data_IF_480484769798
#
_entry.id   IF_480484769798
#
_cell.length_a   1.000
_cell.length_b   1.000
_cell.length_c   1.000
_cell.angle_alpha   90.00
_cell.angle_beta   90.00
_cell.angle_gamma   90.00
#
_symmetry.space_group_name_H-M   'P 1'
#
loop_
_entity.id
_entity.type
_entity.pdbx_description
1 polymer ?
#
# COMPACT_ATOMS: atom_id res chain seq x y z
N UNK A 1 -36.03 -38.50 7.56
CA UNK A 1 -36.25 -36.73 7.67
C UNK A 1 -35.12 -36.17 6.92
N UNK A 2 -34.91 -36.21 5.52
CA UNK A 2 -33.46 -36.14 4.80
C UNK A 2 -33.43 -34.76 4.67
N UNK A 3 -32.04 -34.06 5.28
CA UNK A 3 -31.56 -32.70 5.49
C UNK A 3 -30.72 -32.37 3.97
N UNK A 4 -31.71 -31.28 3.38
CA UNK A 4 -30.76 -30.71 2.04
C UNK A 4 -29.77 -30.03 2.37
N UNK A 5 -28.91 -30.34 2.22
CA UNK A 5 -27.28 -29.00 2.01
C UNK A 5 -27.65 -28.17 0.72
N UNK A 6 -27.64 -27.07 0.74
CA UNK A 6 -27.55 -26.28 -0.45
C UNK A 6 -26.31 -26.12 -0.53
N UNK A 7 -25.55 -27.05 -1.48
CA UNK A 7 -24.06 -26.18 -2.46
C UNK A 7 -24.26 -24.81 -3.11
N UNK A 8 -23.63 -24.30 -2.68
CA UNK A 8 -23.63 -23.14 -3.20
C UNK A 8 -22.69 -23.19 -4.63
N UNK A 9 -22.58 -22.59 -5.65
CA UNK A 9 -22.34 -22.55 -7.08
C UNK A 9 -21.39 -22.11 -7.09
N UNK A 10 -20.24 -22.71 -7.23
CA UNK A 10 -18.94 -21.46 -7.49
C UNK A 10 -18.63 -21.44 -9.06
N UNK A 11 -19.31 -20.71 -9.94
CA UNK A 11 -19.10 -20.26 -11.01
C UNK A 11 -17.96 -19.94 -11.77
N UNK A 12 -16.96 -21.25 -12.25
CA UNK A 12 -15.98 -21.16 -12.93
C UNK A 12 -16.75 -21.06 -14.32
N UNK A 13 -15.87 -20.49 -15.33
CA UNK A 13 -15.62 -20.43 -16.80
C UNK A 13 -15.35 -22.21 -17.26
N UNK A 14 -16.53 -22.33 -17.95
CA UNK A 14 -16.22 -23.80 -18.69
C UNK A 14 -15.23 -24.13 -19.52
N UNK A 15 -14.40 -25.01 -19.63
CA UNK A 15 -13.37 -24.78 -21.37
C UNK A 15 -13.84 -24.40 -22.08
N UNK A 16 -15.28 -24.59 -22.74
CA UNK A 16 -15.60 -24.03 -23.87
C UNK A 16 -15.88 -22.61 -24.07
N UNK A 17 -16.17 -21.75 -22.53
CA UNK A 17 -16.06 -20.31 -22.72
C UNK A 17 -15.22 -19.99 -22.75
N UNK A 18 -14.08 -20.56 -21.86
CA UNK A 18 -12.71 -20.11 -22.21
C UNK A 18 -11.78 -20.33 -23.89
N UNK A 19 -12.29 -20.97 -24.51
CA UNK A 19 -11.76 -21.12 -25.69
C UNK A 19 -12.88 -19.49 -26.52
N UNK A 20 -13.71 -19.65 -26.28
CA UNK A 20 -14.71 -18.52 -27.09
C UNK A 20 -13.92 -16.90 -26.63
N UNK A 21 -13.42 -16.89 -25.10
CA UNK A 21 -12.75 -15.54 -24.54
C UNK A 21 -11.59 -15.54 -25.53
N UNK A 22 -10.78 -16.60 -25.80
CA UNK A 22 -9.39 -16.11 -26.60
C UNK A 22 -9.49 -16.33 -28.06
N UNK A 23 -10.97 -16.75 -28.77
CA UNK A 23 -11.34 -16.48 -29.78
C UNK A 23 -11.59 -14.88 -29.76
N UNK A 24 -12.62 -14.03 -29.26
CA UNK A 24 -12.64 -12.90 -29.36
C UNK A 24 -11.46 -12.00 -29.14
N UNK A 25 -10.46 -12.12 -29.38
CA UNK A 25 -9.55 -11.12 -28.54
C UNK A 25 -9.24 -10.54 -27.15
N UNK A 26 -10.38 -10.86 -26.72
CA UNK A 26 -10.91 -9.97 -25.22
C UNK A 26 -10.19 -9.98 -24.40
N UNK A 27 -8.73 -9.40 -24.67
CA UNK A 27 -7.47 -9.42 -23.62
C UNK A 27 -7.35 -10.96 -22.55
N UNK A 28 -5.96 -10.21 -21.67
CA UNK A 28 -6.00 -11.27 -20.72
C UNK A 28 -7.08 -11.32 -19.78
N UNK A 29 -7.58 -12.31 -19.78
CA UNK A 29 -8.53 -12.48 -18.68
C UNK A 29 -8.24 -12.43 -17.33
N UNK A 30 -8.60 -11.87 -16.94
CA UNK A 30 -8.06 -11.50 -15.55
C UNK A 30 -8.92 -12.11 -14.41
N UNK A 31 -9.16 -13.82 -14.82
CA UNK A 31 -9.82 -14.09 -13.74
C UNK A 31 -9.44 -14.12 -12.49
N UNK A 32 -9.69 -13.81 -11.35
CA UNK A 32 -8.90 -13.65 -10.18
C UNK A 32 -9.08 -15.75 -9.79
N UNK A 33 -7.47 -16.35 -9.91
CA UNK A 33 -7.67 -17.16 -9.59
C UNK A 33 -7.98 -17.55 -8.29
N UNK A 34 -9.38 -17.73 -7.94
CA UNK A 34 -10.07 -18.44 -6.90
C UNK A 34 -10.34 -19.16 -6.61
N UNK A 35 -9.16 -20.06 -6.28
CA UNK A 35 -8.99 -21.63 -6.48
C UNK A 35 -7.53 -22.39 -6.14
N UNK A 36 -6.70 -21.43 -5.67
CA UNK A 36 -5.43 -22.14 -4.99
C UNK A 36 -6.13 -22.20 -3.32
N UNK A 37 -6.39 -23.56 -3.60
CA UNK A 37 -6.57 -24.30 -2.18
C UNK A 37 -5.29 -23.87 -1.47
N UNK A 38 -5.65 -23.16 -0.54
CA UNK A 38 -4.48 -22.16 0.19
C UNK A 38 -4.03 -23.07 0.96
N UNK A 39 -2.23 -23.66 0.28
CA UNK A 39 -1.56 -24.21 1.91
C UNK A 39 -1.88 -23.35 2.92
N UNK A 40 -2.50 -23.59 4.10
CA UNK A 40 -2.66 -23.25 5.39
C UNK A 40 -1.62 -21.41 5.64
N UNK A 41 -1.70 -20.63 6.18
CA UNK A 41 -0.50 -19.43 5.92
C UNK A 41 0.71 -19.97 6.56
N UNK A 42 1.75 -19.70 5.89
CA UNK A 42 2.98 -20.60 6.87
C UNK A 42 2.74 -20.00 8.16
N UNK A 43 3.02 -20.77 9.03
CA UNK A 43 3.30 -20.64 10.29
C UNK A 43 3.67 -18.88 10.65
N UNK A 44 2.78 -18.05 10.90
CA UNK A 44 2.54 -16.62 11.35
C UNK A 44 4.06 -15.91 10.73
N UNK A 45 3.70 -15.13 9.61
CA UNK A 45 4.75 -14.29 9.04
C UNK A 45 5.22 -13.54 10.40
N UNK A 46 6.26 -12.95 10.91
CA UNK A 46 7.08 -12.10 11.54
C UNK A 46 7.50 -11.16 10.90
N UNK A 47 7.17 -9.92 11.82
CA UNK A 47 8.16 -9.03 11.35
C UNK A 47 9.85 -9.35 11.18
N UNK A 48 9.93 -10.05 12.18
CA UNK A 48 11.97 -10.90 12.00
C UNK A 48 12.18 -11.52 10.63
N UNK A 49 11.13 -12.37 10.99
CA UNK A 49 11.27 -12.99 9.75
C UNK A 49 11.26 -12.73 8.48
N UNK A 50 10.20 -11.44 7.88
CA UNK A 50 10.59 -10.83 6.64
C UNK A 50 11.46 -9.84 6.29
N UNK A 51 12.14 -9.68 7.58
CA UNK A 51 13.34 -8.57 7.85
C UNK A 51 14.67 -9.19 7.54
N UNK A 52 14.41 -10.93 7.73
CA UNK A 52 15.91 -11.85 7.56
C UNK A 52 16.08 -11.63 5.62
N UNK A 53 14.28 -12.29 5.41
CA UNK A 53 14.26 -12.52 4.21
C UNK A 53 14.53 -11.27 3.30
N UNK A 54 14.21 -10.27 3.36
CA UNK A 54 14.72 -9.35 3.06
C UNK A 54 16.43 -8.75 2.63
N UNK A 55 17.31 -8.85 4.33
CA UNK A 55 18.32 -8.48 4.09
C UNK A 55 18.86 -9.40 3.19
N UNK A 56 18.77 -10.93 3.38
CA UNK A 56 19.11 -11.92 2.34
C UNK A 56 19.07 -11.89 1.09
N UNK A 57 18.08 -11.44 0.98
CA UNK A 57 17.52 -11.18 -0.78
C UNK A 57 18.58 -10.84 -1.89
N UNK A 58 17.81 -11.64 -2.42
CA UNK A 58 18.89 -12.21 -4.39
C UNK A 58 17.90 -11.96 -5.21
N UNK A 59 16.60 -11.46 -5.23
CA UNK A 59 15.93 -12.17 -6.39
C UNK A 59 15.67 -11.08 -7.86
N UNK A 60 16.32 -10.43 -7.69
CA UNK A 60 16.87 -9.35 -8.71
C UNK A 60 18.19 -8.71 -8.92
N UNK A 61 18.58 -8.15 -9.98
CA UNK A 61 19.55 -7.20 -10.02
C UNK A 61 19.97 -6.39 -9.05
N UNK A 62 19.22 -5.76 -8.54
CA UNK A 62 19.40 -4.62 -7.64
C UNK A 62 20.29 -5.22 -6.18
N UNK A 63 20.04 -6.57 -6.07
CA UNK A 63 21.34 -7.21 -5.11
C UNK A 63 22.63 -6.90 -4.94
N UNK A 64 22.80 -6.81 -6.35
CA UNK A 64 24.44 -6.39 -7.04
C UNK A 64 25.08 -5.02 -6.56
N UNK A 65 24.13 -4.07 -6.64
CA UNK A 65 24.75 -3.01 -6.42
C UNK A 65 24.35 -2.47 -5.12
N UNK A 66 23.44 -2.80 -4.50
CA UNK A 66 23.21 -2.28 -3.04
C UNK A 66 24.66 -2.28 -2.12
N UNK A 67 24.29 -1.11 -0.78
CA UNK A 67 25.43 -1.61 0.04
C UNK A 67 24.04 -2.41 1.09
N UNK A 68 23.05 -1.56 1.47
CA UNK A 68 22.12 -2.27 2.47
C UNK A 68 20.74 -2.54 1.46
N UNK A 69 20.21 -3.25 2.25
CA UNK A 69 18.93 -3.63 2.23
C UNK A 69 17.84 -2.56 3.08
N UNK A 70 16.98 -1.75 2.62
CA UNK A 70 16.13 -0.87 3.09
C UNK A 70 14.43 -1.34 3.45
N UNK A 71 14.72 -2.11 4.67
CA UNK A 71 12.92 -3.26 5.07
C UNK A 71 12.18 -1.73 5.25
N UNK A 72 12.61 -0.89 6.36
CA UNK A 72 11.54 -0.01 6.43
C UNK A 72 11.60 0.42 8.04
N UNK A 73 11.11 1.27 8.52
CA UNK A 73 10.97 2.41 10.19
C UNK A 73 10.56 2.64 10.56
N UNK A 74 10.04 2.47 11.90
CA UNK A 74 9.26 2.94 12.73
C UNK A 74 8.54 2.08 13.24
N UNK A 75 7.19 2.47 14.37
CA UNK A 75 6.67 1.30 15.21
C UNK A 75 6.17 0.36 14.15
N UNK A 76 5.95 -1.72 14.63
CA UNK A 76 5.60 -1.88 14.36
C UNK A 76 3.72 -2.48 14.64
N UNK A 77 3.52 -1.48 15.21
CA UNK A 77 2.25 -0.80 15.81
C UNK A 77 1.41 0.06 15.40
N UNK A 78 2.15 0.80 14.51
CA UNK A 78 1.83 2.46 13.85
C UNK A 78 0.32 2.01 13.46
N UNK A 79 -0.35 3.05 13.13
CA UNK A 79 -1.02 3.57 12.74
C UNK A 79 -1.34 3.56 11.51
N UNK A 80 -0.16 4.64 10.92
CA UNK A 80 -0.27 4.96 9.67
C UNK A 80 0.96 4.31 8.87
N UNK A 81 1.03 4.29 7.66
CA UNK A 81 1.86 3.76 6.88
C UNK A 81 2.43 4.39 5.83
N UNK A 82 3.32 5.23 5.47
CA UNK A 82 3.94 5.70 4.69
C UNK A 82 4.84 4.39 3.04
N UNK A 83 4.40 5.26 2.26
CA UNK A 83 5.23 4.39 0.95
C UNK A 83 5.72 5.23 -0.04
N UNK A 84 6.96 5.00 -0.35
CA UNK A 84 7.90 6.01 -1.28
C UNK A 84 8.22 4.73 -2.68
N UNK A 85 9.30 5.30 -3.11
CA UNK A 85 8.98 4.40 -4.24
C UNK A 85 10.58 3.68 -4.34
N UNK A 86 11.32 3.95 -3.77
CA UNK A 86 12.85 3.24 -3.83
C UNK A 86 14.15 3.80 -2.39
N UNK A 87 14.99 3.50 -2.23
CA UNK A 87 15.90 3.87 -1.66
C UNK A 87 16.77 5.05 -2.79
N UNK A 88 17.54 5.96 -1.76
CA UNK A 88 18.27 6.74 -2.64
C UNK A 88 19.71 6.42 -2.07
N UNK A 89 20.41 7.57 -2.62
CA UNK A 89 22.18 6.71 -1.86
C UNK A 89 22.29 6.98 -0.50
N UNK A 90 21.89 7.44 0.34
CA UNK A 90 21.71 7.97 1.86
C UNK A 90 21.59 6.84 2.41
N UNK A 91 20.08 6.58 1.83
CA UNK A 91 19.18 5.29 2.34
C UNK A 91 20.15 4.08 2.00
N UNK A 92 20.58 3.80 0.97
CA UNK A 92 21.74 2.70 0.80
C UNK A 92 22.62 2.36 1.94
N UNK A 93 23.15 3.80 2.42
CA UNK A 93 24.31 3.99 2.70
C UNK A 93 23.96 3.39 4.58
N UNK A 94 22.75 4.05 4.80
CA UNK A 94 22.20 3.88 6.35
C UNK A 94 21.26 2.40 6.15
N UNK A 95 20.98 1.72 5.21
CA UNK A 95 19.45 0.92 5.49
C UNK A 95 18.42 1.64 5.99
N UNK A 96 18.08 2.45 6.36
CA UNK A 96 16.92 3.25 6.47
C UNK A 96 16.26 4.14 5.31
N UNK A 97 14.82 4.51 5.48
CA UNK A 97 14.17 4.73 4.42
C UNK A 97 14.34 6.79 4.66
N UNK A 98 13.86 7.12 3.68
CA UNK A 98 14.00 8.55 4.08
C UNK A 98 14.71 9.35 5.08
N UNK A 99 16.26 9.22 4.58
CA UNK A 99 16.88 9.82 5.99
C UNK A 99 17.60 11.13 4.66
N UNK A 100 17.72 11.51 3.90
CA UNK A 100 18.37 11.97 2.78
C UNK A 100 17.37 13.52 2.98
N UNK A 101 17.62 14.66 2.00
CA UNK A 101 17.08 15.54 1.91
C UNK A 101 15.25 15.36 2.03
N UNK A 102 14.77 14.31 1.12
CA UNK A 102 13.59 14.07 1.12
C UNK A 102 13.39 13.40 2.21
N UNK A 103 13.71 13.12 2.94
CA UNK A 103 13.11 12.55 4.28
C UNK A 103 13.04 13.60 5.48
N UNK A 104 14.31 14.70 5.65
CA UNK A 104 13.99 15.85 6.22
C UNK A 104 12.67 16.66 6.22
N UNK A 105 12.10 16.55 4.69
CA UNK A 105 10.69 17.35 4.85
C UNK A 105 9.46 16.62 4.71
N UNK A 106 9.90 14.82 4.34
CA UNK A 106 8.98 13.94 5.21
C UNK A 106 8.96 14.64 6.64
N UNK A 107 9.67 14.51 7.60
CA UNK A 107 9.88 15.06 8.94
C UNK A 107 8.85 16.02 9.11
N UNK A 108 9.22 17.29 8.83
CA UNK A 108 8.48 18.11 8.86
C UNK A 108 7.00 18.26 8.13
N UNK A 109 6.68 17.73 7.12
CA UNK A 109 5.40 16.99 7.22
C UNK A 109 4.57 16.28 8.17
N UNK A 110 5.38 15.04 8.54
CA UNK A 110 5.05 14.29 9.77
C UNK A 110 4.60 15.16 10.69
N UNK A 111 5.54 16.40 11.13
CA UNK A 111 5.36 17.48 12.23
C UNK A 111 4.47 18.17 12.42
N UNK A 112 4.27 18.78 11.22
CA UNK A 112 3.08 19.56 10.49
C UNK A 112 1.38 18.94 10.90
N UNK A 113 1.28 17.58 11.08
CA UNK A 113 0.43 16.98 10.93
C UNK A 113 0.14 16.24 12.34
N UNK A 114 0.84 16.58 13.38
CA UNK A 114 1.40 15.60 14.61
C UNK A 114 2.07 14.71 14.73
N UNK A 115 2.38 14.21 13.44
CA UNK A 115 3.07 12.73 13.96
C UNK A 115 4.70 12.37 13.78
N UNK A 116 5.10 11.76 14.69
CA UNK A 116 6.47 11.51 14.61
C UNK A 116 6.95 10.15 13.89
N UNK A 117 8.03 10.26 13.59
CA UNK A 117 8.84 8.90 13.01
C UNK A 117 8.72 7.88 13.67
N UNK A 118 9.01 7.62 14.83
CA UNK A 118 9.46 6.54 15.41
C UNK A 118 8.10 5.77 16.00
N UNK A 119 7.08 6.34 16.73
CA UNK A 119 6.16 6.52 17.16
C UNK A 119 4.95 6.03 16.40
N UNK A 120 4.66 6.98 15.25
CA UNK A 120 3.12 7.23 14.40
C UNK A 120 2.83 6.16 13.47
N UNK A 121 4.28 6.14 12.91
CA UNK A 121 4.69 5.85 11.47
C UNK A 121 5.38 4.51 10.98
N UNK A 122 4.92 3.70 10.36
CA UNK A 122 6.37 2.78 9.62
C UNK A 122 6.18 3.54 8.92
N UNK A 123 7.30 3.74 8.29
CA UNK A 123 7.62 4.69 6.61
C UNK A 123 8.79 2.93 6.00
N UNK A 124 8.24 2.82 4.48
CA UNK A 124 8.65 1.99 3.76
C UNK A 124 8.85 1.99 1.83
N UNK A 125 9.67 1.50 1.44
CA UNK A 125 9.05 1.93 0.05
C UNK A 125 8.96 0.85 -0.75
N UNK A 126 8.49 0.75 -2.18
CA UNK A 126 8.11 -0.27 -2.96
C UNK A 126 9.20 -1.55 -3.02
N UNK A 127 10.53 -0.63 -3.23
CA UNK A 127 11.59 -1.26 -3.68
C UNK A 127 12.36 -1.45 -2.37
N UNK A 128 13.13 -2.44 -2.02
CA UNK A 128 13.87 -2.85 -0.87
C UNK A 128 15.46 -2.58 -1.24
N UNK A 129 15.66 -2.08 -2.48
CA UNK A 129 17.06 -2.19 -2.94
C UNK A 129 17.18 -0.24 -3.69
N UNK A 130 18.69 0.00 -3.85
CA UNK A 130 18.47 1.14 -4.61
C UNK A 130 19.05 0.94 -6.09
N UNK A 131 18.28 0.88 -6.83
CA UNK A 131 17.98 1.35 -8.15
C UNK A 131 19.52 2.18 -8.55
N UNK A 132 20.35 1.33 -9.67
CA UNK A 132 21.65 2.27 -10.01
C UNK A 132 21.35 3.75 -10.63
N UNK A 133 22.07 4.30 -10.19
CA UNK A 133 22.25 5.91 -10.57
C UNK A 133 20.72 6.20 -10.04
N UNK A 134 19.91 6.10 -8.86
CA UNK A 134 18.57 6.63 -8.50
C UNK A 134 18.01 6.65 -9.50
N UNK A 135 17.91 5.65 -10.99
CA UNK A 135 16.63 5.32 -11.75
C UNK A 135 15.07 5.14 -11.44
N UNK A 136 14.36 5.14 -12.22
CA UNK A 136 12.45 5.04 -11.69
C UNK A 136 13.02 3.57 -11.37
N UNK A 137 12.34 2.60 -10.65
CA UNK A 137 12.35 0.99 -10.69
C UNK A 137 11.78 0.68 -12.22
N UNK A 138 11.63 -0.80 -12.30
CA UNK A 138 11.49 -1.32 -13.67
C UNK A 138 10.63 -2.15 -13.04
N UNK A 139 9.72 -2.20 -13.94
CA UNK A 139 8.28 -3.31 -13.44
C UNK A 139 9.14 -4.73 -13.00
N UNK A 140 9.49 -5.16 -13.59
CA UNK A 140 10.07 -6.94 -13.18
C UNK A 140 10.66 -6.59 -11.14
N UNK A 141 11.54 -4.98 -11.27
CA UNK A 141 12.00 -5.05 -9.96
C UNK A 141 10.47 -5.20 -9.14
N UNK A 142 9.41 -4.55 -9.71
CA UNK A 142 8.80 -4.00 -8.60
C UNK A 142 7.75 -5.11 -8.16
N UNK A 143 7.44 -5.94 -9.13
CA UNK A 143 7.19 -7.33 -9.14
C UNK A 143 7.86 -7.91 -8.30
N UNK A 144 8.82 -8.29 -8.63
CA UNK A 144 9.87 -9.32 -7.56
C UNK A 144 9.57 -8.92 -6.47
N UNK A 145 9.93 -7.29 -5.91
CA UNK A 145 10.09 -6.66 -4.51
C UNK A 145 8.74 -6.83 -3.66
N UNK A 146 7.27 -6.37 -4.81
CA UNK A 146 6.18 -6.09 -4.00
C UNK A 146 5.64 -6.93 -3.15
N UNK A 147 5.88 -8.52 -3.46
CA UNK A 147 5.85 -9.22 -1.64
C UNK A 147 6.25 -9.02 -0.73
N UNK A 148 6.89 -8.52 -0.55
CA UNK A 148 7.72 -8.02 0.79
C UNK A 148 6.99 -7.07 1.25
N UNK A 149 6.67 -5.48 0.54
CA UNK A 149 5.66 -4.63 0.78
C UNK A 149 4.21 -5.19 1.65
N UNK A 150 3.62 -6.31 0.68
CA UNK A 150 2.34 -6.61 1.09
C UNK A 150 2.13 -7.68 2.41
N UNK A 151 3.14 -7.91 2.73
CA UNK A 151 3.71 -9.27 3.58
C UNK A 151 3.78 -7.63 5.12
N UNK A 152 4.52 -6.81 4.67
CA UNK A 152 4.55 -5.66 5.95
C UNK A 152 2.85 -5.01 6.18
N UNK A 153 2.30 -4.50 5.10
CA UNK A 153 1.19 -4.26 5.09
C UNK A 153 -0.18 -5.53 5.53
N UNK A 154 0.02 -6.30 5.71
CA UNK A 154 -0.34 -7.47 5.97
C UNK A 154 -0.09 -7.53 7.42
N UNK A 155 0.92 -7.25 8.37
CA UNK A 155 1.70 -7.45 9.38
C UNK A 155 1.41 -6.38 10.28
N UNK A 156 1.12 -5.02 10.00
CA UNK A 156 0.66 -3.50 10.28
C UNK A 156 -0.51 -3.24 10.38
N UNK A 157 -1.46 -3.66 9.50
CA UNK A 157 -2.93 -3.38 9.34
C UNK A 157 -2.89 -2.07 10.01
N UNK A 158 -2.50 -1.06 9.00
CA UNK A 158 -2.47 0.14 9.42
C UNK A 158 -3.98 0.60 9.14
N UNK A 159 -4.26 2.01 9.91
CA UNK A 159 -5.63 2.65 10.05
C UNK A 159 -5.52 3.32 8.61
N UNK A 160 -4.32 3.57 8.08
CA UNK A 160 -4.09 4.69 6.91
C UNK A 160 -3.12 4.09 6.46
N UNK A 161 -3.26 3.85 5.01
CA UNK A 161 -1.76 3.82 4.34
C UNK A 161 -1.55 5.13 3.12
N UNK A 162 -0.59 6.02 3.06
CA UNK A 162 -0.38 7.74 2.61
C UNK A 162 0.79 7.07 1.82
N UNK A 163 -0.08 7.34 0.37
CA UNK A 163 1.37 7.18 -0.98
C UNK A 163 2.26 7.84 -1.21
N UNK A 164 3.27 7.88 -1.50
CA UNK A 164 4.45 8.87 -1.89
C UNK A 164 4.81 8.98 -2.90
N UNK A 165 3.84 9.40 -3.98
CA UNK A 165 4.46 9.67 -5.39
C UNK A 165 3.86 8.89 -6.23
N UNK A 166 4.26 8.85 -8.13
CA UNK A 166 3.67 7.96 -8.89
C UNK A 166 4.04 6.42 -8.56
N UNK A 167 5.37 6.13 -8.59
CA UNK A 167 5.87 4.82 -8.25
C UNK A 167 4.59 4.15 -7.21
N UNK A 168 5.08 4.74 -6.13
CA UNK A 168 3.63 3.93 -4.94
C UNK A 168 2.37 3.98 -5.46
N UNK A 169 1.76 4.53 -5.87
CA UNK A 169 0.63 4.90 -6.32
C UNK A 169 0.56 3.72 -7.11
N UNK A 170 1.31 3.44 -8.50
CA UNK A 170 1.25 2.50 -9.58
C UNK A 170 1.20 1.17 -9.05
N UNK A 171 2.16 0.81 -7.78
CA UNK A 171 2.25 -0.14 -7.12
C UNK A 171 1.37 -1.16 -6.46
N UNK A 172 0.77 0.09 -5.64
CA UNK A 172 -0.31 0.04 -4.45
C UNK A 172 -1.88 -0.10 -5.16
N UNK A 173 -1.76 0.94 -6.40
CA UNK A 173 -3.47 0.85 -6.33
C UNK A 173 -3.16 0.27 -7.93
N UNK A 174 -2.80 -0.58 -8.30
CA UNK A 174 -2.22 -1.11 -9.64
C UNK A 174 -3.09 -0.82 -10.36
N UNK A 175 -2.82 1.10 -10.73
CA UNK A 175 -3.25 2.02 -11.90
C UNK A 175 -1.89 2.81 -12.42
N UNK A 176 -2.41 3.32 -14.14
CA UNK A 176 -1.63 3.86 -14.60
C UNK A 176 -1.93 5.87 -14.21
N UNK A 177 -2.99 5.94 -13.83
CA UNK A 177 -3.62 7.51 -13.11
C UNK A 177 -2.31 8.71 -12.88
N UNK A 178 -2.50 9.70 -13.27
CA UNK A 178 -1.74 10.54 -13.05
C UNK A 178 -1.54 10.97 -11.32
N UNK A 179 -1.15 11.88 -10.87
CA UNK A 179 -1.25 12.20 -9.67
C UNK A 179 -2.14 12.95 -9.16
N UNK A 180 -2.19 14.02 -10.54
CA UNK A 180 -3.48 14.93 -10.55
C UNK A 180 -4.78 14.34 -10.39
N UNK A 181 -5.58 12.89 -10.92
CA UNK A 181 -6.24 12.08 -11.03
C UNK A 181 -6.24 11.41 -9.78
N UNK A 182 -5.45 10.82 -8.59
CA UNK A 182 -5.38 10.20 -7.72
C UNK A 182 -5.49 11.26 -6.81
N UNK A 183 -5.20 12.36 -6.65
CA UNK A 183 -4.76 13.05 -5.19
C UNK A 183 -6.36 13.32 -4.66
N UNK A 184 -6.17 13.99 -3.89
CA UNK A 184 -7.75 14.81 -2.92
C UNK A 184 -8.67 13.66 -2.92
N UNK A 185 -8.95 11.94 -3.32
CA UNK A 185 -9.52 11.43 -3.26
C UNK A 185 -9.02 10.08 -2.25
N UNK A 186 -9.76 9.37 -1.53
CA UNK A 186 -9.42 8.20 -0.40
C UNK A 186 -9.87 6.91 -1.87
N UNK A 187 -8.73 6.33 -1.97
CA UNK A 187 -8.58 4.89 -2.30
C UNK A 187 -8.84 3.84 -1.47
N UNK A 188 -8.74 2.76 -1.90
CA UNK A 188 -9.04 1.82 -0.91
C UNK A 188 -7.72 0.57 -1.41
N UNK A 189 -7.10 -0.09 -0.73
CA UNK A 189 -6.60 -1.06 -0.68
C UNK A 189 -7.19 -2.13 0.14
N UNK A 190 -6.94 -3.78 -0.99
CA UNK A 190 -7.46 -4.89 -0.73
C UNK A 190 -7.07 -5.99 -0.53
N UNK A 191 -6.18 -5.78 0.38
CA UNK A 191 -5.35 -7.18 0.09
C UNK A 191 -5.49 -8.06 1.78
N UNK A 192 -5.61 -7.61 2.75
CA UNK A 192 -5.37 -7.96 3.96
C UNK A 192 -6.69 -8.42 4.63
N UNK A 193 -7.94 -9.20 3.97
CA UNK A 193 -9.05 -8.84 4.71
C UNK A 193 -9.82 -8.26 5.73
N UNK A 194 -9.51 -6.87 5.23
CA UNK A 194 -10.32 -5.83 5.90
C UNK A 194 -9.63 -4.65 4.21
N UNK A 195 -10.56 -3.59 4.40
CA UNK A 195 -10.51 -2.92 3.64
C UNK A 195 -9.11 -1.63 3.89
N UNK A 196 -8.23 -1.17 3.62
CA UNK A 196 -7.20 -0.16 4.51
C UNK A 196 -7.52 0.94 3.92
N UNK A 197 -8.08 2.34 4.09
CA UNK A 197 -8.05 3.30 3.18
C UNK A 197 -6.73 4.30 2.75
N UNK A 198 -6.87 4.69 1.84
CA UNK A 198 -5.29 4.84 1.05
C UNK A 198 -5.56 6.29 0.43
N UNK A 199 -4.39 7.23 0.91
CA UNK A 199 -4.36 8.23 0.52
C UNK A 199 -3.08 9.06 -0.58
N UNK A 200 -3.76 9.53 -1.25
CA UNK A 200 -1.98 9.82 -2.31
C UNK A 200 -1.76 11.28 -1.93
N UNK A 201 -0.05 11.42 -2.21
CA UNK A 201 0.18 12.64 -2.45
C UNK A 201 1.55 12.57 -3.38
N UNK A 202 2.31 13.80 -2.83
CA UNK A 202 3.67 13.91 -3.89
C UNK A 202 4.47 13.51 -3.43
N UNK A 203 5.48 12.75 -3.99
CA UNK A 203 7.14 12.38 -3.29
C UNK A 203 7.57 13.52 -2.76
N UNK A 204 8.03 13.88 -1.52
CA UNK A 204 8.59 14.79 -0.59
C UNK A 204 10.00 15.49 -2.07
N UNK A 205 11.00 14.62 -2.27
CA UNK A 205 12.03 14.73 -3.50
C UNK A 205 10.76 15.46 -4.89
N UNK A 206 10.23 15.30 -5.25
CA UNK A 206 9.54 16.29 -5.82
C UNK A 206 8.91 17.76 -5.54
N UNK A 207 8.75 17.16 -4.40
CA UNK A 207 8.37 18.58 -3.77
C UNK A 207 9.78 19.65 -3.50
N UNK A 208 10.90 19.33 -3.44
CA UNK A 208 11.71 20.34 -3.34
C UNK A 208 12.58 20.61 -4.49
N UNK A 209 11.96 20.02 -5.73
CA UNK A 209 12.17 20.99 -6.96
C UNK A 209 11.19 21.39 -7.25
N UNK A 210 9.81 21.33 -6.82
CA UNK A 210 8.26 22.37 -7.35
C UNK A 210 7.65 22.54 -5.52
N UNK A 211 8.44 24.01 -5.09
CA UNK A 211 7.68 24.59 -4.26
C UNK A 211 6.50 25.07 -4.19
N UNK A 212 5.85 25.66 -4.96
CA UNK A 212 4.32 25.41 -5.35
C UNK A 212 3.73 24.36 -4.81
N UNK A 213 3.66 23.28 -5.22
CA UNK A 213 3.49 21.80 -5.48
C UNK A 213 3.02 21.73 -3.47
N UNK A 214 3.58 21.87 -2.50
CA UNK A 214 3.86 21.85 -1.41
C UNK A 214 2.37 21.86 -0.65
N UNK A 215 1.51 22.63 -1.14
CA UNK A 215 0.83 23.54 -0.68
C UNK A 215 -1.09 22.33 -1.23
N UNK A 216 -0.53 21.71 -2.50
CA UNK A 216 -1.28 20.82 -2.78
C UNK A 216 -0.89 19.25 -1.88
N UNK A 217 0.01 19.06 -1.88
CA UNK A 217 0.79 17.80 -0.64
C UNK A 217 0.12 18.31 0.82
N UNK A 218 -0.39 19.49 1.31
CA UNK A 218 -0.45 19.75 2.31
C UNK A 218 -2.48 19.46 2.16
N UNK A 219 -3.54 20.12 1.02
CA UNK A 219 -4.53 19.52 1.26
C UNK A 219 -4.62 18.00 1.28
N UNK A 220 -3.48 17.03 0.58
CA UNK A 220 -3.70 15.58 0.97
C UNK A 220 -3.19 15.39 2.41
N UNK A 221 -2.35 15.53 2.87
CA UNK A 221 -2.24 15.38 4.49
C UNK A 221 -3.79 15.64 5.49
N UNK A 222 -4.22 17.31 4.86
CA UNK A 222 -5.19 17.08 5.89
C UNK A 222 -6.55 16.34 5.33
N UNK A 223 -6.69 15.63 4.12
CA UNK A 223 -7.72 14.32 3.94
C UNK A 223 -7.43 13.32 4.85
N UNK A 224 -5.78 13.06 4.73
CA UNK A 224 -5.49 12.00 5.83
C UNK A 224 -5.37 11.67 6.47
N UNK A 225 -5.38 13.24 7.51
CA UNK A 225 -5.72 13.42 8.91
C UNK A 225 -7.33 13.13 9.33
N UNK A 226 -7.96 13.19 8.22
CA UNK A 226 -9.96 13.45 8.51
C UNK A 226 -10.17 11.98 8.29
N UNK A 227 -9.37 10.86 7.09
CA UNK A 227 -9.69 9.76 7.35
C UNK A 227 -8.92 8.85 8.57
N UNK A 228 -8.12 9.56 9.33
CA UNK A 228 -7.24 8.46 10.10
C UNK A 228 -8.04 8.57 11.52
N UNK A 229 -8.93 10.20 11.63
CA UNK A 229 -9.42 10.25 12.82
C UNK A 229 -10.74 9.84 12.56
N UNK A 230 -11.36 9.27 11.18
CA UNK A 230 -12.66 8.49 11.20
C UNK A 230 -12.43 6.85 11.51
N UNK A 231 -11.25 6.32 11.02
CA UNK A 231 -11.57 5.32 11.35
C UNK A 231 -10.75 5.00 12.88
N UNK A 232 -10.00 5.45 13.60
CA UNK A 232 -9.85 5.74 14.77
C UNK A 232 -11.33 5.77 15.42
N UNK A 233 -12.19 6.56 15.24
CA UNK A 233 -14.00 6.67 15.93
C UNK A 233 -14.28 5.30 15.34
N UNK A 234 -14.69 4.36 14.31
CA UNK A 234 -14.73 3.45 13.79
C UNK A 234 -14.21 2.32 14.89
N UNK A 235 -13.15 1.89 14.90
CA UNK A 235 -12.21 1.36 16.29
C UNK A 235 -12.56 1.23 17.18
N UNK A 236 -13.16 2.43 17.78
CA UNK A 236 -13.24 2.50 19.33
C UNK A 236 -14.69 2.19 19.31
N UNK A 237 -15.62 2.04 18.40
CA UNK A 237 -16.76 1.96 18.35
C UNK A 237 -16.92 0.67 18.72
N UNK A 238 -16.20 0.07 17.56
CA UNK A 238 -16.19 -1.48 17.45
C UNK A 238 -15.37 -2.22 19.00
N UNK A 239 -14.82 -1.53 19.50
CA UNK A 239 -14.33 -2.17 20.64
C UNK A 239 -15.28 -1.93 21.73
N UNK A 240 -16.13 -1.08 21.81
CA UNK A 240 -17.09 -0.52 23.36
C UNK A 240 -18.18 -1.25 22.73
N UNK A 241 -18.33 -2.32 21.36
CA UNK A 241 -19.71 -2.98 20.88
C UNK A 241 -20.99 -1.97 21.01
N UNK A 242 -20.71 -0.84 20.24
CA UNK A 242 -21.51 -0.03 20.00
C UNK A 242 -22.48 -0.54 18.58
N UNK A 243 -23.62 -0.72 18.10
CA UNK A 243 -23.82 -0.89 16.68
C UNK A 243 -23.84 0.46 15.89
N UNK A 244 -22.74 0.21 14.74
CA UNK A 244 -22.90 1.21 13.83
C UNK A 244 -24.08 2.06 13.12
N UNK A 245 -24.48 2.97 13.72
CA UNK A 245 -25.40 3.52 12.98
C UNK A 245 -25.28 3.75 11.84
N UNK A 246 -25.90 2.93 10.60
CA UNK A 246 -25.60 3.06 9.08
C UNK A 246 -26.76 4.84 8.83
N UNK A 247 -25.58 5.48 8.20
CA UNK A 247 -26.04 6.62 7.64
C UNK A 247 -26.99 6.44 6.46
N UNK A 248 -28.20 5.72 6.87
CA UNK A 248 -28.58 5.88 5.32
C UNK A 248 -28.32 6.77 4.53
N UNK A 249 -28.31 6.71 2.85
CA UNK A 249 -28.53 7.52 2.02
C UNK A 249 -30.17 7.79 1.89
N UNK A 250 -30.55 9.38 2.03
CA UNK A 250 -31.39 9.24 1.61
C UNK A 250 -31.45 10.16 0.33
N UNK A 251 -31.68 9.37 -0.77
CA UNK A 251 -32.60 10.06 -2.02
C UNK A 251 -33.79 10.72 -1.70
N UNK A 252 -33.08 12.06 -1.87
CA UNK A 252 -34.46 12.56 -2.16
C UNK A 252 -35.18 12.86 -3.13
N UNK A 253 -36.17 12.07 -3.81
CA UNK A 253 -36.90 12.54 -4.84
C UNK A 253 -37.85 13.24 -4.42
N UNK A 254 -38.55 14.22 -5.39
CA UNK A 254 -39.63 15.18 -5.31
C UNK A 254 -39.42 16.28 -5.76
N UNK A 255 -39.18 17.16 -6.69
CA UNK A 255 -41.01 17.18 -7.51
C UNK A 255 -40.15 18.14 -8.79
#
# INVERSE_FOLDING_TARGET
MRSTATEGASSMLTDRQLRAWNELDLGPSWIARHGATGSPPPAADSWLKVREEVSGCRRCGLCDGRRNTVFGVGSERARWMLIGEAPGAEEDTRGEPFVGQAGRLLDQMLAAIGLARPDDVFITNVLKCRPPGNRNPEPLEVETCSGYLYRQIELLQPDLILLLGRFAVQSVLKTDASMAGVRRQVHTYRGTGRDIPVVCTYHPAYLLRSLPEKRKSWEDLCLAMDVAARQQVARQRAASGEPGTGIGARAGAEA
#
